data_IF_613445003688
#
_entry.id   IF_613445003688
#
_cell.length_a   1.000
_cell.length_b   1.000
_cell.length_c   1.000
_cell.angle_alpha   90.00
_cell.angle_beta   90.00
_cell.angle_gamma   90.00
#
_symmetry.space_group_name_H-M   'P 1'
#
loop_
_entity.id
_entity.type
_entity.pdbx_description
1 polymer ?
#
# COMPACT_ATOMS: atom_id res chain seq x y z
N UNK A 1 -23.23 -52.17 -2.18
CA UNK A 1 -24.40 -51.21 -2.86
C UNK A 1 -24.45 -49.76 -2.16
N UNK A 2 -24.80 -49.57 -0.68
CA UNK A 2 -24.81 -48.64 0.02
C UNK A 2 -23.68 -47.24 -0.01
N UNK A 3 -22.45 -48.16 -0.02
CA UNK A 3 -21.42 -47.04 -0.26
C UNK A 3 -20.99 -46.26 -1.74
N UNK A 4 -21.61 -47.25 -2.69
CA UNK A 4 -21.67 -46.73 -4.02
C UNK A 4 -22.55 -45.58 -4.34
N UNK A 5 -23.80 -45.87 -3.92
CA UNK A 5 -24.77 -44.72 -3.48
C UNK A 5 -24.47 -43.82 -2.56
N UNK A 6 -23.99 -43.71 -1.36
CA UNK A 6 -23.21 -42.71 -1.00
C UNK A 6 -22.02 -41.81 -1.57
N UNK A 7 -21.27 -42.64 -2.13
CA UNK A 7 -20.30 -41.90 -3.09
C UNK A 7 -20.81 -41.17 -4.36
N UNK A 8 -21.79 -41.65 -5.07
CA UNK A 8 -23.15 -40.87 -6.02
C UNK A 8 -23.15 -39.73 -5.46
N UNK A 9 -24.14 -40.01 -4.70
CA UNK A 9 -24.13 -38.60 -4.08
C UNK A 9 -23.67 -37.84 -3.67
N UNK A 10 -22.43 -38.08 -3.14
CA UNK A 10 -21.64 -37.28 -2.63
C UNK A 10 -20.83 -36.55 -3.96
N UNK A 11 -20.26 -37.41 -5.06
CA UNK A 11 -20.39 -36.08 -6.33
C UNK A 11 -21.96 -35.53 -6.90
N UNK A 12 -22.79 -35.62 -6.77
CA UNK A 12 -23.70 -35.16 -7.14
C UNK A 12 -24.04 -33.73 -6.56
N UNK A 13 -23.85 -33.66 -5.07
CA UNK A 13 -23.79 -32.45 -4.29
C UNK A 13 -22.25 -32.01 -4.71
N UNK A 14 -21.10 -32.58 -4.76
CA UNK A 14 -20.20 -32.02 -4.96
C UNK A 14 -20.02 -30.72 -6.61
N UNK A 15 -20.71 -31.89 -7.37
CA UNK A 15 -21.74 -30.47 -8.45
C UNK A 15 -22.41 -29.70 -8.82
N UNK A 16 -23.43 -30.06 -7.64
CA UNK A 16 -24.21 -28.84 -7.49
C UNK A 16 -23.62 -27.67 -6.84
N UNK A 17 -22.70 -27.85 -6.09
CA UNK A 17 -21.89 -26.92 -5.19
C UNK A 17 -21.07 -26.20 -6.48
N UNK A 18 -20.30 -26.85 -7.02
CA UNK A 18 -19.60 -26.28 -8.05
C UNK A 18 -19.79 -25.57 -9.62
N UNK A 19 -21.39 -25.92 -9.61
CA UNK A 19 -22.51 -25.57 -10.74
C UNK A 19 -22.66 -24.21 -9.76
N UNK A 20 -23.19 -23.88 -8.84
CA UNK A 20 -23.39 -22.72 -8.21
C UNK A 20 -22.54 -21.76 -8.23
N UNK A 21 -21.10 -21.93 -7.98
CA UNK A 21 -19.67 -21.79 -7.77
C UNK A 21 -19.59 -20.75 -9.36
N UNK A 22 -19.70 -21.80 -10.50
CA UNK A 22 -19.52 -20.97 -11.85
C UNK A 22 -20.55 -20.01 -12.07
N UNK A 23 -21.72 -20.11 -11.76
CA UNK A 23 -23.05 -19.01 -11.73
C UNK A 23 -22.42 -17.89 -11.22
N UNK A 24 -21.93 -17.81 -10.27
CA UNK A 24 -21.34 -17.19 -9.08
C UNK A 24 -20.13 -16.35 -9.91
N UNK A 25 -19.78 -16.93 -11.00
CA UNK A 25 -17.94 -16.11 -11.43
C UNK A 25 -18.83 -15.56 -12.72
N UNK A 26 -19.64 -16.24 -13.22
CA UNK A 26 -20.21 -15.64 -14.41
C UNK A 26 -20.20 -14.10 -14.24
N UNK A 27 -20.87 -14.16 -12.95
CA UNK A 27 -22.13 -13.04 -12.98
C UNK A 27 -20.97 -11.53 -12.24
N UNK A 28 -19.70 -12.15 -12.00
CA UNK A 28 -18.75 -11.12 -11.42
C UNK A 28 -16.92 -11.20 -12.47
N UNK A 29 -17.39 -11.47 -13.21
CA UNK A 29 -15.81 -11.04 -13.88
C UNK A 29 -14.73 -9.95 -12.98
N UNK A 30 -13.65 -10.71 -12.45
CA UNK A 30 -13.02 -9.93 -12.16
C UNK A 30 -12.29 -8.75 -12.79
N UNK A 31 -12.43 -7.46 -11.88
CA UNK A 31 -12.05 -6.12 -13.17
C UNK A 31 -11.12 -5.77 -11.99
N UNK A 32 -9.51 -5.17 -13.23
CA UNK A 32 -8.64 -4.65 -12.76
C UNK A 32 -8.87 -3.20 -13.02
N UNK A 33 -10.05 -2.38 -13.50
CA UNK A 33 -9.87 -1.08 -14.33
C UNK A 33 -10.26 -0.35 -13.06
N UNK A 34 -10.74 -0.31 -11.98
CA UNK A 34 -10.85 0.06 -10.81
C UNK A 34 -9.45 0.56 -10.11
N UNK A 35 -8.61 -0.58 -10.30
CA UNK A 35 -7.15 -0.53 -9.64
C UNK A 35 -6.43 0.09 -10.68
N UNK A 36 -6.35 0.31 -12.01
CA UNK A 36 -5.20 0.91 -12.68
C UNK A 36 -5.92 2.49 -13.14
N UNK A 37 -7.40 2.77 -12.05
CA UNK A 37 -7.89 3.95 -12.72
C UNK A 37 -7.52 4.80 -11.16
N UNK A 38 -6.68 3.81 -9.85
CA UNK A 38 -6.56 4.73 -8.62
C UNK A 38 -5.25 4.59 -8.87
N UNK A 39 -4.16 3.95 -9.82
CA UNK A 39 -3.13 4.04 -9.77
C UNK A 39 -2.46 5.08 -10.86
N UNK A 40 -3.78 5.94 -12.00
CA UNK A 40 -3.37 6.35 -12.78
C UNK A 40 -3.72 7.91 -11.80
N UNK A 41 -4.63 8.10 -11.02
CA UNK A 41 -5.04 9.30 -10.46
C UNK A 41 -3.71 9.17 -9.52
N UNK A 42 -3.55 8.53 -8.71
CA UNK A 42 -1.95 8.64 -7.91
C UNK A 42 -0.55 8.86 -9.07
N UNK A 43 -0.66 8.89 -9.88
CA UNK A 43 0.62 8.87 -10.77
C UNK A 43 0.13 10.54 -11.23
N UNK A 44 -1.51 11.17 -10.98
CA UNK A 44 -1.23 12.78 -11.20
C UNK A 44 -0.98 13.10 -10.24
N UNK A 45 -1.33 12.70 -8.93
CA UNK A 45 -1.62 13.27 -7.42
C UNK A 45 0.34 13.71 -7.33
N UNK A 46 1.08 12.42 -7.72
CA UNK A 46 2.55 12.43 -7.85
C UNK A 46 3.00 13.60 -8.12
N UNK A 47 2.42 13.78 -9.33
CA UNK A 47 3.43 14.69 -10.61
C UNK A 47 3.11 16.26 -10.04
N UNK A 48 1.88 16.47 -9.71
CA UNK A 48 1.33 17.87 -8.83
C UNK A 48 2.01 17.92 -7.68
N UNK A 49 1.93 17.36 -6.96
CA UNK A 49 3.09 17.41 -5.65
C UNK A 49 4.73 17.41 -6.06
N UNK A 50 5.16 16.79 -6.72
CA UNK A 50 6.24 16.92 -7.27
C UNK A 50 6.36 18.86 -8.44
N UNK A 51 5.83 19.43 -9.03
CA UNK A 51 5.36 20.34 -9.32
C UNK A 51 4.87 21.96 -8.10
N UNK A 52 4.87 21.51 -7.23
CA UNK A 52 4.14 22.25 -6.37
C UNK A 52 5.43 21.85 -4.85
N UNK A 53 5.88 21.17 -4.83
CA UNK A 53 7.44 21.27 -4.18
C UNK A 53 8.33 22.47 -4.80
N UNK A 54 8.36 22.53 -6.20
CA UNK A 54 9.73 23.13 -6.55
C UNK A 54 8.81 24.36 -6.34
N UNK A 55 7.44 24.35 -6.61
CA UNK A 55 6.78 25.81 -6.87
C UNK A 55 7.33 26.37 -5.54
N UNK A 56 7.00 25.91 -4.37
CA UNK A 56 7.45 26.32 -3.02
C UNK A 56 9.00 26.56 -2.72
N UNK A 57 9.71 25.84 -3.42
CA UNK A 57 11.48 26.37 -3.54
C UNK A 57 11.48 27.26 -4.18
N UNK A 58 11.41 27.76 -5.39
CA UNK A 58 11.16 28.88 -6.03
C UNK A 58 11.02 29.77 -5.13
N UNK A 59 9.82 30.29 -4.41
CA UNK A 59 9.39 31.27 -3.63
C UNK A 59 10.65 31.34 -2.48
N UNK A 60 10.93 30.52 -2.11
CA UNK A 60 11.50 31.00 -0.65
C UNK A 60 12.79 31.23 -1.32
N UNK A 61 13.69 31.09 -2.17
CA UNK A 61 14.45 31.36 -2.96
C UNK A 61 14.47 32.99 -3.77
N UNK A 62 13.09 33.44 -3.86
CA UNK A 62 12.66 34.71 -4.29
C UNK A 62 12.65 35.66 -2.79
N UNK A 63 13.65 36.69 -2.92
CA UNK A 63 13.56 37.97 -1.56
C UNK A 63 12.16 38.33 -1.46
N UNK A 64 11.20 38.41 -2.36
CA UNK A 64 10.02 38.88 -2.69
C UNK A 64 8.83 38.31 -2.26
N UNK A 65 8.61 37.07 -2.08
CA UNK A 65 7.39 36.37 -1.67
C UNK A 65 6.49 36.99 -0.20
N UNK A 66 5.08 36.96 -0.67
CA UNK A 66 4.39 37.45 0.75
C UNK A 66 4.13 36.44 1.79
N UNK A 67 4.47 36.29 2.36
CA UNK A 67 3.82 35.25 3.67
C UNK A 67 2.88 34.81 3.47
N UNK A 68 1.62 35.06 2.57
CA UNK A 68 0.39 34.92 2.51
C UNK A 68 0.51 33.85 1.50
N UNK A 69 1.12 33.87 0.38
CA UNK A 69 1.13 32.89 -1.10
C UNK A 69 1.85 31.55 -0.55
N UNK A 70 2.66 31.84 0.57
CA UNK A 70 4.03 30.41 0.94
C UNK A 70 2.93 29.53 1.83
N UNK A 71 1.47 30.42 2.45
CA UNK A 71 0.78 29.58 3.29
C UNK A 71 0.26 28.98 2.40
N UNK A 72 -0.70 29.53 1.56
CA UNK A 72 -1.38 28.55 0.33
C UNK A 72 -1.26 28.05 -0.35
N UNK A 73 0.61 27.73 -0.79
CA UNK A 73 1.14 26.64 -1.23
C UNK A 73 1.21 25.28 -0.14
N UNK A 74 1.23 25.91 0.63
CA UNK A 74 1.66 24.59 1.85
C UNK A 74 0.69 23.75 2.07
N UNK A 75 -1.04 24.64 2.13
CA UNK A 75 -2.15 24.20 2.66
C UNK A 75 -2.37 23.56 1.23
N UNK A 76 -2.20 24.05 0.01
CA UNK A 76 -2.11 23.08 -1.24
C UNK A 76 -1.69 21.69 -1.20
N UNK A 77 -0.35 21.82 -1.01
CA UNK A 77 0.85 20.72 -0.63
C UNK A 77 0.00 19.48 0.22
N UNK A 78 -0.55 20.24 2.00
CA UNK A 78 -1.29 19.10 2.81
C UNK A 78 -2.53 18.49 2.16
N UNK A 79 -3.11 19.48 1.48
CA UNK A 79 -4.14 18.77 0.54
C UNK A 79 -4.24 17.54 -0.50
N UNK A 80 -3.02 17.82 -1.18
CA UNK A 80 -2.77 16.76 -1.97
C UNK A 80 -2.01 15.74 -1.58
N UNK A 81 -1.12 15.81 -0.59
CA UNK A 81 -1.02 14.81 0.08
C UNK A 81 -1.95 13.61 0.91
N UNK A 82 -3.24 14.47 1.74
CA UNK A 82 -4.65 14.02 2.33
C UNK A 82 -5.20 13.25 0.96
N UNK A 83 -5.34 13.68 -0.19
CA UNK A 83 -5.88 12.87 -1.33
C UNK A 83 -4.67 11.57 -2.18
N UNK A 84 -3.58 12.24 -1.86
CA UNK A 84 -2.41 10.60 -2.28
C UNK A 84 -2.70 10.07 -1.20
N UNK A 85 -2.84 9.94 -0.19
CA UNK A 85 -2.88 9.07 0.96
C UNK A 85 -4.55 8.33 1.27
N UNK A 86 -5.31 8.90 0.63
CA UNK A 86 -6.59 8.40 0.29
C UNK A 86 -6.65 7.33 -1.19
N UNK A 87 -6.07 7.66 -1.53
CA UNK A 87 -6.05 6.99 -3.25
C UNK A 87 -5.18 6.05 -2.66
N UNK A 88 -4.07 6.17 -1.65
CA UNK A 88 -3.65 4.52 -1.24
C UNK A 88 -4.39 3.98 -0.76
N UNK A 89 -5.20 4.15 0.65
CA UNK A 89 -6.59 3.38 1.25
C UNK A 89 -6.75 2.65 -0.06
N UNK A 90 -7.59 3.00 -0.98
CA UNK A 90 -8.50 2.52 -2.24
C UNK A 90 -7.47 1.87 -2.97
N UNK A 91 -6.33 1.82 -3.58
CA UNK A 91 -5.41 0.94 -3.68
C UNK A 91 -5.86 -0.22 -2.85
N UNK A 92 -4.82 -0.42 -1.44
CA UNK A 92 -5.12 -1.11 -0.89
C UNK A 92 -6.63 -2.29 -0.80
N UNK A 93 -8.04 -1.78 -0.65
CA UNK A 93 -8.80 -2.20 -0.65
C UNK A 93 -9.43 -2.87 -2.04
N UNK A 94 -8.86 -2.08 -3.17
CA UNK A 94 -8.96 -2.95 -4.63
C UNK A 94 -8.27 -4.20 -4.59
N UNK A 95 -6.64 -4.40 -3.90
CA UNK A 95 -6.10 -5.49 -4.34
C UNK A 95 -6.13 -6.31 -3.16
N UNK A 96 -7.42 -5.95 -2.02
CA UNK A 96 -7.68 -6.99 -1.07
C UNK A 96 -8.63 -7.96 -1.88
N UNK A 97 -9.80 -7.04 -2.38
CA UNK A 97 -10.82 -7.62 -2.99
C UNK A 97 -10.33 -8.88 -4.09
N UNK A 98 -9.25 -8.14 -5.06
CA UNK A 98 -8.54 -8.73 -5.98
C UNK A 98 -7.31 -10.00 -5.62
N UNK A 99 -7.35 -10.09 -4.36
CA UNK A 99 -6.45 -10.84 -4.10
C UNK A 99 -7.20 -12.08 -3.21
N UNK A 100 -8.99 -11.96 -2.90
CA UNK A 100 -9.63 -12.82 -2.26
C UNK A 100 -10.20 -13.37 -3.80
N UNK A 101 -10.86 -12.72 -4.58
CA UNK A 101 -11.20 -13.35 -5.93
C UNK A 101 -10.47 -13.90 -6.59
N UNK A 102 -8.98 -13.93 -6.53
CA UNK A 102 -7.37 -14.55 -7.06
C UNK A 102 -7.40 -16.03 -6.26
N UNK A 103 -7.96 -15.66 -5.01
CA UNK A 103 -7.36 -16.84 -3.85
C UNK A 103 -8.84 -18.30 -3.97
N UNK A 104 -9.54 -17.69 -4.32
CA UNK A 104 -10.99 -18.79 -4.83
C UNK A 104 -11.75 -19.13 -6.05
N UNK A 105 -11.08 -18.28 -6.80
CA UNK A 105 -11.95 -18.06 -8.37
C UNK A 105 -10.91 -18.05 -9.46
N UNK A 106 -10.52 -17.19 -9.16
CA UNK A 106 -9.33 -17.03 -10.71
C UNK A 106 -7.73 -16.84 -10.37
N UNK A 107 -7.59 -17.92 -10.28
CA UNK A 107 -5.70 -17.89 -9.96
C UNK A 107 -4.89 -17.36 -11.18
N UNK A 108 -5.53 -17.52 -12.20
CA UNK A 108 -4.99 -17.03 -13.88
C UNK A 108 -4.72 -15.32 -13.98
N UNK A 109 -5.55 -14.79 -13.01
CA UNK A 109 -6.03 -13.23 -12.90
C UNK A 109 -4.56 -12.75 -12.82
N UNK A 110 -3.49 -12.65 -12.17
CA UNK A 110 -1.96 -11.74 -11.70
C UNK A 110 -1.64 -12.24 -12.66
N UNK A 111 -2.00 -13.23 -13.54
CA UNK A 111 -0.63 -13.98 -14.93
C UNK A 111 -1.60 -12.86 -16.13
N UNK A 112 -2.47 -12.93 -16.25
CA UNK A 112 -2.98 -12.12 -17.19
C UNK A 112 -2.92 -10.66 -17.36
N UNK A 113 -2.65 -10.18 -15.82
CA UNK A 113 -2.93 -8.81 -16.13
C UNK A 113 -1.88 -8.24 -14.91
N UNK A 114 0.03 -8.53 -14.92
CA UNK A 114 0.92 -8.49 -14.63
C UNK A 114 1.30 -6.78 -14.58
N UNK A 115 0.97 -6.26 -15.20
CA UNK A 115 0.78 -4.62 -14.95
C UNK A 115 -0.22 -4.03 -13.55
N UNK A 116 -1.55 -5.36 -13.30
CA UNK A 116 -1.82 -4.93 -11.57
C UNK A 116 -1.20 -4.93 -10.83
N UNK A 117 0.13 -6.04 -10.86
CA UNK A 117 1.24 -6.03 -9.45
C UNK A 117 0.73 -7.03 -8.64
N UNK A 118 -0.61 -7.36 -8.45
CA UNK A 118 -1.22 -8.11 -7.42
C UNK A 118 -0.49 -9.21 -7.04
N UNK A 119 0.15 -9.95 -7.54
CA UNK A 119 1.05 -11.37 -6.52
C UNK A 119 2.31 -10.22 -6.08
N UNK A 120 3.03 -9.01 -6.37
CA UNK A 120 3.94 -8.44 -5.98
C UNK A 120 3.08 -7.98 -4.39
N UNK A 121 2.07 -7.44 -4.71
CA UNK A 121 1.70 -7.19 -3.64
C UNK A 121 1.56 -7.71 -2.54
N UNK A 122 0.47 -9.18 -2.63
CA UNK A 122 0.05 -10.18 -2.04
C UNK A 122 1.71 -10.66 -1.38
N UNK A 123 2.69 -10.82 -2.06
CA UNK A 123 3.79 -11.54 -1.57
C UNK A 123 4.53 -10.47 -0.64
N UNK A 124 4.47 -8.97 -0.62
CA UNK A 124 4.89 -8.13 0.08
C UNK A 124 4.25 -7.78 1.83
N UNK A 125 2.73 -8.90 2.05
CA UNK A 125 2.44 -8.79 3.22
C UNK A 125 1.24 -7.49 2.84
N UNK A 126 0.81 -7.10 1.99
CA UNK A 126 -0.15 -5.87 1.42
C UNK A 126 0.17 -4.71 2.44
N UNK A 127 1.73 -4.82 2.79
CA UNK A 127 2.16 -2.70 2.71
C UNK A 127 3.02 -2.35 2.18
N UNK A 128 2.91 -2.86 1.07
CA UNK A 128 4.14 -2.26 -0.15
C UNK A 128 3.53 -1.16 -1.01
N UNK A 129 3.80 0.10 -0.75
CA UNK A 129 3.63 1.41 -1.38
C UNK A 129 4.72 1.70 -2.52
N UNK A 130 4.26 2.35 -3.67
CA UNK A 130 5.34 2.99 -4.77
C UNK A 130 5.17 4.32 -4.40
N UNK A 131 6.20 5.21 -3.15
CA UNK A 131 5.93 6.79 -2.92
C UNK A 131 7.48 6.69 -2.69
N UNK A 132 8.07 8.68 -3.30
CA UNK A 132 9.06 8.97 -3.08
C UNK A 132 9.21 9.90 -1.93
N UNK A 133 10.05 9.03 -1.12
CA UNK A 133 10.27 9.60 0.45
C UNK A 133 9.56 11.45 0.43
N UNK A 134 10.32 12.35 -0.61
CA UNK A 134 10.10 13.45 -0.52
C UNK A 134 8.72 14.20 -0.91
N UNK A 135 8.01 13.28 -1.40
CA UNK A 135 6.27 13.52 -1.14
C UNK A 135 5.77 13.84 0.10
N UNK A 136 6.46 13.17 1.07
CA UNK A 136 5.55 13.04 2.69
C UNK A 136 6.25 14.10 3.36
N UNK A 137 6.69 15.20 2.84
CA UNK A 137 7.61 16.63 3.75
C UNK A 137 7.63 15.89 4.93
N UNK A 138 8.36 14.78 5.32
CA UNK A 138 9.25 14.58 6.54
C UNK A 138 10.33 14.60 6.90
N UNK A 139 10.00 15.40 8.14
CA UNK A 139 11.06 16.43 9.12
C UNK A 139 12.46 14.99 9.70
N UNK A 140 13.25 15.28 9.73
CA UNK A 140 14.49 14.29 10.39
C UNK A 140 14.39 14.41 11.97
N UNK A 141 14.34 13.28 12.75
CA UNK A 141 14.27 13.00 13.99
C UNK A 141 15.35 12.37 14.43
N UNK A 142 16.48 13.53 14.62
CA UNK A 142 18.09 13.12 14.75
C UNK A 142 18.20 12.45 16.46
N UNK A 143 16.98 12.86 17.39
CA UNK A 143 16.25 12.40 18.44
C UNK A 143 16.44 10.83 18.92
N UNK A 144 15.96 10.25 18.10
CA UNK A 144 15.51 8.92 18.06
C UNK A 144 16.37 7.97 17.96
N UNK A 145 17.06 7.78 16.47
CA UNK A 145 18.15 6.95 16.19
C UNK A 145 19.59 7.41 15.60
N UNK A 146 20.87 7.36 15.94
CA UNK A 146 22.01 7.14 15.66
C UNK A 146 22.28 6.25 14.20
N UNK A 147 21.79 5.24 14.19
CA UNK A 147 21.89 4.36 13.24
C UNK A 147 21.06 4.52 11.88
N UNK A 148 19.66 4.62 12.07
CA UNK A 148 19.11 5.03 10.93
C UNK A 148 18.43 5.80 10.84
N UNK A 149 17.99 6.61 9.54
CA UNK A 149 17.30 8.14 9.25
C UNK A 149 15.88 7.68 9.75
N UNK A 150 15.41 8.26 11.05
CA UNK A 150 13.59 8.19 11.74
C UNK A 150 13.51 9.18 11.24
N UNK A 151 12.47 9.75 10.52
CA UNK A 151 11.57 10.61 10.14
C UNK A 151 10.07 10.97 11.13
N UNK A 152 9.82 12.23 11.06
CA UNK A 152 8.34 12.37 11.65
C UNK A 152 7.55 13.23 10.47
N UNK A 153 6.26 12.70 10.20
CA UNK A 153 5.37 13.48 9.23
C UNK A 153 3.98 13.65 10.03
N UNK A 154 3.35 13.98 9.47
CA UNK A 154 1.81 14.08 9.96
C UNK A 154 0.72 13.47 8.90
N UNK A 155 0.23 12.79 9.03
CA UNK A 155 -0.71 12.26 8.50
C UNK A 155 -2.30 11.95 9.85
N UNK A 156 -3.09 12.63 8.78
CA UNK A 156 -4.29 12.60 9.45
C UNK A 156 -4.65 13.41 10.32
N UNK A 157 -3.56 14.41 10.35
CA UNK A 157 -3.52 15.09 12.06
C UNK A 157 -3.00 14.23 13.17
N UNK A 158 -2.76 13.33 13.00
CA UNK A 158 -2.05 12.06 14.08
C UNK A 158 -0.26 12.39 13.50
N UNK A 159 0.35 12.00 13.62
CA UNK A 159 2.00 11.87 14.31
C UNK A 159 2.70 10.57 13.94
N UNK A 160 3.18 10.67 12.65
CA UNK A 160 3.49 8.88 12.17
C UNK A 160 5.27 8.89 11.90
N UNK A 161 6.09 7.58 12.28
CA UNK A 161 7.22 7.64 12.29
C UNK A 161 7.40 7.16 10.80
N UNK A 162 8.84 7.61 10.08
CA UNK A 162 9.07 7.16 8.85
C UNK A 162 10.71 6.23 9.50
N UNK A 163 10.54 4.86 9.36
CA UNK A 163 12.14 4.10 9.75
C UNK A 163 12.58 3.95 8.56
N UNK A 164 13.58 4.19 8.32
CA UNK A 164 14.56 3.69 7.25
C UNK A 164 15.73 3.17 7.16
N UNK A 165 15.36 2.00 6.37
CA UNK A 165 16.11 1.03 5.94
C UNK A 165 17.06 0.81 4.74
N UNK A 166 18.40 0.61 4.89
CA UNK A 166 19.32 0.80 3.51
C UNK A 166 19.04 -0.64 3.20
N UNK A 167 18.65 -0.66 1.72
CA UNK A 167 17.96 -1.74 0.96
C UNK A 167 19.09 -1.86 -0.56
N UNK A 168 19.66 -3.10 -0.32
CA UNK A 168 19.94 -3.37 -2.14
C UNK A 168 19.40 -4.52 -1.88
N UNK A 169 19.34 -4.60 -3.35
CA UNK A 169 18.20 -5.77 -4.22
C UNK A 169 18.32 -7.24 -3.21
N UNK A 170 19.70 -7.94 -2.50
CA UNK A 170 19.37 -8.88 -1.91
C UNK A 170 18.73 -8.67 -0.04
N UNK A 171 18.21 -7.48 0.03
CA UNK A 171 18.23 -7.23 1.31
C UNK A 171 16.58 -6.37 1.32
N UNK A 172 16.31 -6.24 0.04
CA UNK A 172 14.89 -5.93 -0.08
C UNK A 172 13.83 -6.60 0.23
N UNK A 173 13.94 -7.86 -0.34
CA UNK A 173 13.62 -9.44 -0.50
C UNK A 173 13.40 -9.78 1.31
N UNK A 174 14.54 -9.56 1.74
CA UNK A 174 14.42 -9.78 3.50
C UNK A 174 13.70 -9.09 4.07
N UNK A 175 13.34 -7.74 3.81
CA UNK A 175 13.00 -6.81 4.39
C UNK A 175 11.21 -6.75 4.32
N UNK A 176 11.25 -7.31 3.20
CA UNK A 176 10.02 -7.86 2.55
C UNK A 176 9.22 -9.47 3.47
N UNK A 177 10.48 -10.36 3.22
CA UNK A 177 9.60 -11.48 4.13
C UNK A 177 9.45 -11.20 5.84
N UNK A 178 10.31 -10.37 6.36
CA UNK A 178 10.31 -10.01 7.94
C UNK A 178 9.45 -9.06 7.92
N UNK A 179 9.11 -8.01 7.03
CA UNK A 179 7.66 -6.97 7.16
C UNK A 179 6.21 -8.18 6.70
N UNK A 180 5.94 -9.27 6.25
CA UNK A 180 4.68 -9.95 6.11
C UNK A 180 5.00 -10.76 7.56
N UNK A 181 6.25 -11.39 7.76
CA UNK A 181 6.31 -12.29 9.09
C UNK A 181 5.61 -11.54 10.24
N UNK A 182 6.22 -10.22 10.42
CA UNK A 182 5.57 -9.47 11.28
C UNK A 182 3.92 -8.73 11.47
N UNK A 183 3.95 -8.68 10.12
CA UNK A 183 2.50 -8.33 9.68
C UNK A 183 1.52 -9.55 10.24
N UNK A 184 1.70 -10.54 9.10
CA UNK A 184 1.15 -11.78 9.81
C UNK A 184 0.81 -11.79 11.39
N UNK A 185 2.22 -12.17 12.06
CA UNK A 185 1.70 -12.10 13.82
C UNK A 185 1.13 -11.36 14.45
N UNK A 186 0.82 -9.39 14.03
CA UNK A 186 0.55 -8.87 14.48
C UNK A 186 -1.00 -8.79 14.08
N UNK A 187 -1.83 -9.30 13.36
CA UNK A 187 -3.11 -9.65 12.68
C UNK A 187 -3.45 -10.52 13.66
N UNK A 188 -2.68 -12.04 13.53
CA UNK A 188 -3.51 -12.83 14.33
C UNK A 188 -3.30 -12.40 15.99
N UNK A 189 -2.14 -11.73 16.80
CA UNK A 189 -1.95 -11.30 17.96
C UNK A 189 -2.72 -9.73 18.71
N UNK A 190 -3.04 -9.24 17.41
CA UNK A 190 -3.55 -7.94 17.39
C UNK A 190 -4.45 -7.58 19.03
N UNK A 191 -5.33 -8.46 19.64
CA UNK A 191 -5.75 -8.41 20.78
C UNK A 191 -4.88 -8.73 21.85
N UNK A 192 -4.07 -9.28 22.10
CA UNK A 192 -3.27 -10.09 22.98
C UNK A 192 -1.92 -9.45 23.28
N UNK A 193 -1.19 -8.65 21.97
CA UNK A 193 0.08 -8.20 21.66
C UNK A 193 0.39 -6.35 21.99
N UNK A 194 1.12 -5.97 22.41
CA UNK A 194 1.14 -4.61 22.63
C UNK A 194 1.93 -4.37 21.01
N UNK A 195 2.01 -4.98 19.75
CA UNK A 195 2.87 -4.98 19.06
C UNK A 195 2.47 -4.12 18.11
N UNK A 196 3.48 -3.01 17.33
CA UNK A 196 2.96 -1.59 16.78
C UNK A 196 2.19 -2.22 15.60
N UNK A 197 1.26 -1.56 15.06
CA UNK A 197 0.94 -1.84 13.59
C UNK A 197 1.91 -1.12 12.47
N UNK A 198 2.25 -1.87 11.53
CA UNK A 198 2.63 -1.47 10.75
C UNK A 198 2.02 -0.75 9.54
N UNK A 199 2.06 0.43 8.98
CA UNK A 199 1.39 0.83 7.87
C UNK A 199 1.13 0.64 6.99
N UNK A 200 2.33 0.96 6.41
CA UNK A 200 2.82 1.12 5.29
C UNK A 200 4.63 0.87 5.09
N UNK A 201 5.02 0.03 3.73
CA UNK A 201 6.60 0.00 3.57
C UNK A 201 6.60 0.76 2.15
N UNK A 202 7.22 2.11 2.00
CA UNK A 202 7.16 2.50 1.40
C UNK A 202 8.89 2.28 0.52
N UNK A 203 8.64 1.96 -0.52
CA UNK A 203 10.24 1.64 -1.79
C UNK A 203 9.88 2.90 -2.37
N UNK A 204 11.41 3.65 -2.01
CA UNK A 204 11.61 4.69 -2.59
C UNK A 204 12.70 4.07 -3.87
N UNK A 205 12.63 4.08 -5.47
CA UNK A 205 13.12 3.98 -6.51
C UNK A 205 14.52 4.47 -6.86
N UNK A 206 14.67 6.06 -6.22
CA UNK A 206 15.65 7.15 -6.40
C UNK A 206 16.70 6.34 -5.79
N UNK A 207 16.33 6.26 -4.54
CA UNK A 207 17.20 5.60 -3.25
C UNK A 207 16.98 4.75 -2.39
N UNK A 208 18.57 4.22 -2.19
CA UNK A 208 18.28 2.51 -1.83
C UNK A 208 17.78 2.57 -0.66
N UNK A 209 16.72 2.85 -0.07
CA UNK A 209 16.13 3.48 1.43
C UNK A 209 14.64 2.74 1.41
N UNK A 210 14.13 2.06 2.24
CA UNK A 210 12.85 1.57 2.18
C UNK A 210 12.53 2.03 3.65
N UNK A 211 10.69 2.58 3.68
CA UNK A 211 10.90 3.34 4.70
C UNK A 211 9.37 2.49 5.07
N UNK A 212 9.51 2.25 6.76
CA UNK A 212 8.65 1.24 7.50
C UNK A 212 7.87 2.50 8.01
N UNK A 213 6.38 2.84 7.89
CA UNK A 213 5.57 3.87 8.52
C UNK A 213 5.16 3.31 9.59
N UNK A 214 4.90 3.59 11.14
CA UNK A 214 4.70 3.08 12.08
C UNK A 214 3.68 4.27 13.12
N UNK A 215 2.46 4.16 13.60
CA UNK A 215 2.18 5.36 14.58
C UNK A 215 3.13 5.91 15.48
N UNK A 216 2.69 7.26 15.95
CA UNK A 216 3.67 7.95 16.81
C UNK A 216 2.47 8.10 18.33
N UNK A 217 2.90 7.49 19.26
CA UNK A 217 2.14 7.61 20.47
C UNK A 217 2.66 8.28 21.16
#
# INVERSE_FOLDING_TARGET
EQDLINKVNQKYLECCEFRNQIVTWLDVPPNIDDLLLIKKRMKNIKALLRWKLVEKSNLKESDNYSKSEMVKIKEEISALQHDMFQEIYSEQEEYEKLIHVTGKFFPELPFLHPEAGILKYKNSGSLIVDIEHNLLNAKPMKELSIKHPVMCCTFKEQKVLLKGYVANMNIETQILERAKKYYDIWKELKEESCLMQPMFLFLCKPDPMMYLMIPYY
#
